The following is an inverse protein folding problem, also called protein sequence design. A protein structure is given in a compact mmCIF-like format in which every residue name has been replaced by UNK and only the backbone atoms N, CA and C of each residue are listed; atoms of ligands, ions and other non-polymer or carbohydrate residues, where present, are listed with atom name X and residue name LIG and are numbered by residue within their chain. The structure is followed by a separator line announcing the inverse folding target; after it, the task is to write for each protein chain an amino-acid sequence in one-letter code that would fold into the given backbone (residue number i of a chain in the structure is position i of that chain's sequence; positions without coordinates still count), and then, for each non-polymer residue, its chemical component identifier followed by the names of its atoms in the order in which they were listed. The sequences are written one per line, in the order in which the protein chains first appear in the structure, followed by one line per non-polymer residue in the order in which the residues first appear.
data_IF_527263773291
#
_entry.id   IF_527263773291
#
_cell.length_a   1.000
_cell.length_b   1.000
_cell.length_c   1.000
_cell.angle_alpha   90.00
_cell.angle_beta   90.00
_cell.angle_gamma   90.00
#
_symmetry.space_group_name_H-M   'P 1'
#
loop_
_entity.id
_entity.type
_entity.pdbx_description
1 polymer ?
#
# COMPACT_ATOMS: atom_id res chain seq x y z
N UNK A 1 -49.90 -39.09 86.89
CA UNK A 1 -48.63 -39.59 87.54
C UNK A 1 -47.86 -38.51 86.67
N UNK A 2 -46.81 -37.82 87.37
CA UNK A 2 -46.46 -36.63 88.03
C UNK A 2 -45.52 -36.04 87.03
N UNK A 3 -46.12 -34.77 86.31
CA UNK A 3 -45.51 -33.95 85.51
C UNK A 3 -44.00 -33.49 85.56
N UNK A 4 -43.88 -33.68 86.78
CA UNK A 4 -42.46 -32.94 87.43
C UNK A 4 -41.16 -34.40 87.36
N UNK A 5 -41.86 -35.48 87.47
CA UNK A 5 -41.38 -36.55 87.40
C UNK A 5 -40.74 -37.29 85.85
N UNK A 6 -41.54 -37.05 84.60
CA UNK A 6 -41.24 -36.93 83.13
C UNK A 6 -40.49 -35.68 82.83
N UNK A 7 -40.46 -34.53 83.68
CA UNK A 7 -39.39 -33.54 83.19
C UNK A 7 -37.91 -33.83 83.94
N UNK A 8 -37.85 -34.58 84.90
CA UNK A 8 -36.49 -34.90 85.46
C UNK A 8 -35.87 -36.26 84.52
N UNK A 9 -36.81 -37.37 84.46
CA UNK A 9 -36.21 -38.37 83.59
C UNK A 9 -35.90 -38.28 82.35
N UNK A 10 -36.43 -36.94 81.29
CA UNK A 10 -36.01 -36.14 80.66
C UNK A 10 -35.08 -35.22 80.81
N UNK A 11 -34.50 -34.60 81.69
CA UNK A 11 -33.30 -34.18 81.55
C UNK A 11 -31.96 -34.92 82.00
N UNK A 12 -32.79 -36.28 82.67
CA UNK A 12 -31.37 -37.05 82.51
C UNK A 12 -30.96 -37.75 81.52
N UNK A 13 -31.75 -37.85 80.65
CA UNK A 13 -31.88 -38.44 79.42
C UNK A 13 -31.33 -37.18 78.53
N UNK A 14 -31.46 -36.16 78.75
CA UNK A 14 -30.47 -35.33 78.06
C UNK A 14 -29.10 -35.12 78.24
N UNK A 15 -28.80 -35.44 79.86
CA UNK A 15 -27.88 -35.30 80.24
C UNK A 15 -26.83 -36.62 80.48
N UNK A 16 -27.05 -37.56 79.98
CA UNK A 16 -26.47 -38.58 79.58
C UNK A 16 -25.86 -38.79 78.74
N UNK A 17 -24.08 -39.40 78.74
CA UNK A 17 -22.95 -38.80 78.10
C UNK A 17 -23.47 -39.47 76.79
N UNK A 18 -23.99 -40.72 76.72
CA UNK A 18 -24.20 -41.36 75.30
C UNK A 18 -24.92 -40.95 74.43
N UNK A 19 -26.50 -39.99 75.12
CA UNK A 19 -27.30 -39.13 74.19
C UNK A 19 -27.10 -37.99 73.90
N UNK A 20 -25.72 -37.39 74.42
CA UNK A 20 -25.28 -36.11 74.04
C UNK A 20 -23.93 -36.14 73.06
N UNK A 21 -23.84 -37.29 73.35
CA UNK A 21 -22.82 -37.53 71.62
C UNK A 21 -23.20 -38.06 70.60
N UNK A 22 -24.65 -38.25 70.51
CA UNK A 22 -25.82 -38.98 69.71
C UNK A 22 -25.89 -37.33 69.17
N UNK A 23 -26.36 -36.32 70.09
CA UNK A 23 -27.25 -35.09 69.78
C UNK A 23 -25.64 -34.10 68.99
N UNK A 24 -24.47 -34.68 69.69
CA UNK A 24 -23.11 -33.90 69.12
C UNK A 24 -23.00 -34.46 67.20
N UNK A 25 -23.71 -35.37 67.25
CA UNK A 25 -23.36 -36.28 66.10
C UNK A 25 -24.02 -35.88 64.85
N UNK A 26 -25.79 -35.87 65.32
CA UNK A 26 -26.66 -35.05 64.92
C UNK A 26 -26.09 -33.65 64.14
N UNK A 27 -25.71 -33.06 65.59
CA UNK A 27 -25.73 -31.29 65.00
C UNK A 27 -24.27 -31.21 63.71
N UNK A 28 -23.47 -31.76 63.70
CA UNK A 28 -22.19 -31.80 63.55
C UNK A 28 -22.61 -32.43 62.16
N UNK A 29 -23.64 -33.54 61.61
CA UNK A 29 -24.37 -34.04 60.58
C UNK A 29 -24.94 -32.82 59.07
N UNK A 30 -25.37 -32.34 60.69
CA UNK A 30 -26.36 -31.00 60.27
C UNK A 30 -25.59 -29.86 59.32
N UNK A 31 -24.83 -29.26 60.32
CA UNK A 31 -23.37 -28.35 59.89
C UNK A 31 -22.68 -28.77 58.55
N UNK A 32 -21.96 -30.05 58.91
CA UNK A 32 -21.56 -30.77 57.31
C UNK A 32 -22.45 -30.70 56.13
N UNK A 33 -23.70 -31.02 56.39
CA UNK A 33 -24.41 -31.00 55.40
C UNK A 33 -24.69 -29.67 54.88
N UNK A 34 -25.06 -28.48 55.55
CA UNK A 34 -25.44 -27.35 55.08
C UNK A 34 -24.07 -26.67 54.65
N UNK A 35 -22.89 -26.91 54.74
CA UNK A 35 -21.38 -26.11 54.37
C UNK A 35 -21.07 -26.72 52.77
N UNK A 36 -21.55 -28.32 52.72
CA UNK A 36 -21.33 -28.63 51.37
C UNK A 36 -22.90 -28.74 50.09
N UNK A 37 -23.83 -28.33 51.17
CA UNK A 37 -24.96 -27.81 50.15
C UNK A 37 -24.29 -26.13 49.62
N UNK A 38 -24.28 -25.03 50.83
CA UNK A 38 -23.71 -24.06 50.43
C UNK A 38 -23.10 -23.89 48.93
N UNK A 39 -21.68 -24.33 49.67
CA UNK A 39 -20.55 -24.60 48.44
C UNK A 39 -21.33 -25.14 47.48
N UNK A 40 -22.22 -26.09 47.19
CA UNK A 40 -22.55 -26.43 45.71
C UNK A 40 -23.49 -24.98 45.11
N UNK A 41 -24.47 -25.01 45.84
CA UNK A 41 -25.47 -23.70 45.70
C UNK A 41 -24.23 -22.59 44.83
N UNK A 42 -23.66 -21.94 45.86
CA UNK A 42 -22.37 -20.96 44.59
C UNK A 42 -21.34 -21.51 43.52
N UNK A 43 -21.59 -22.64 43.49
CA UNK A 43 -20.66 -23.48 42.00
C UNK A 43 -22.15 -23.00 40.63
N UNK A 44 -23.04 -23.57 41.46
CA UNK A 44 -24.30 -23.65 40.67
C UNK A 44 -24.77 -21.79 39.91
N UNK A 45 -24.77 -21.06 41.35
CA UNK A 45 -25.28 -19.84 40.68
C UNK A 45 -24.00 -18.91 40.30
N UNK A 46 -22.81 -19.45 40.38
CA UNK A 46 -21.69 -18.80 39.37
C UNK A 46 -22.04 -19.27 38.23
N UNK A 47 -22.22 -20.98 37.82
CA UNK A 47 -22.09 -21.69 36.69
C UNK A 47 -23.77 -22.02 36.39
N UNK A 48 -24.61 -20.88 36.01
CA UNK A 48 -25.98 -22.01 35.35
C UNK A 48 -25.72 -21.79 33.89
N UNK A 49 -25.62 -22.70 33.33
CA UNK A 49 -25.66 -23.29 31.87
C UNK A 49 -24.38 -23.04 30.69
N UNK A 50 -22.98 -23.19 31.73
CA UNK A 50 -21.65 -23.24 31.72
C UNK A 50 -21.30 -21.83 31.47
N UNK A 51 -21.75 -20.93 31.71
CA UNK A 51 -21.27 -19.66 31.79
C UNK A 51 -21.39 -18.81 32.33
N UNK A 52 -20.45 -18.35 32.99
CA UNK A 52 -20.01 -17.29 34.29
C UNK A 52 -20.61 -16.37 34.38
N UNK A 53 -21.41 -15.53 34.97
CA UNK A 53 -22.23 -14.37 35.04
C UNK A 53 -21.60 -13.09 35.60
N UNK A 54 -20.40 -13.25 35.31
CA UNK A 54 -19.37 -11.53 35.39
C UNK A 54 -19.80 -11.03 33.89
N UNK A 55 -20.26 -10.35 33.78
CA UNK A 55 -20.30 -9.20 32.75
C UNK A 55 -19.72 -8.50 32.40
N UNK A 56 -18.28 -9.36 31.86
CA UNK A 56 -17.12 -8.08 31.78
C UNK A 56 -18.03 -7.49 30.42
N UNK A 57 -18.52 -6.00 30.34
CA UNK A 57 -18.49 -4.97 30.25
C UNK A 57 -17.17 -5.06 28.49
N UNK A 58 -16.65 -5.86 27.40
CA UNK A 58 -15.82 -5.20 26.63
C UNK A 58 -16.76 -4.22 25.93
N UNK A 59 -16.10 -3.54 26.09
CA UNK A 59 -16.48 -2.04 25.07
C UNK A 59 -15.85 -2.68 23.47
N UNK A 60 -16.14 -3.21 22.55
CA UNK A 60 -15.87 -3.73 21.44
C UNK A 60 -16.40 -1.92 20.24
N UNK A 61 -15.21 -1.33 20.08
CA UNK A 61 -15.46 -0.27 18.97
C UNK A 61 -15.85 -1.06 18.16
N UNK A 62 -16.55 -0.98 17.23
CA UNK A 62 -17.03 -1.59 15.96
C UNK A 62 -16.63 -0.13 14.98
N UNK A 63 -15.88 0.03 14.92
CA UNK A 63 -15.67 1.02 13.31
C UNK A 63 -16.51 0.59 12.60
N UNK A 64 -18.07 0.32 12.14
CA UNK A 64 -18.62 0.96 11.17
C UNK A 64 -18.00 0.98 9.39
N UNK A 65 -16.44 0.71 9.09
CA UNK A 65 -16.04 0.91 7.66
C UNK A 65 -17.18 0.88 6.69
N UNK A 66 -17.50 1.58 6.21
CA UNK A 66 -18.81 1.65 4.93
C UNK A 66 -17.90 1.52 3.80
N UNK A 67 -17.90 -0.31 3.95
CA UNK A 67 -17.10 -1.09 2.48
C UNK A 67 -17.89 -0.56 1.14
N UNK A 68 -18.80 -0.59 1.39
CA UNK A 68 -19.71 0.07 0.19
C UNK A 68 -19.23 1.40 -0.17
N UNK A 69 -19.24 2.47 0.59
CA UNK A 69 -19.05 3.77 -0.18
C UNK A 69 -17.14 3.56 -0.05
N UNK A 70 -16.14 3.16 0.09
CA UNK A 70 -15.40 3.04 -0.07
C UNK A 70 -15.11 2.08 -1.31
N UNK A 71 -15.75 1.03 -1.28
CA UNK A 71 -15.38 0.69 -2.70
C UNK A 71 -16.19 0.67 -3.93
N UNK A 72 -17.26 1.64 -3.54
CA UNK A 72 -17.90 2.64 -4.63
C UNK A 72 -17.05 4.00 -4.89
N UNK A 73 -16.05 4.96 -4.19
CA UNK A 73 -15.41 5.43 -4.55
C UNK A 73 -14.13 5.21 -5.32
N UNK A 74 -13.72 3.91 -4.84
CA UNK A 74 -12.79 3.31 -5.11
C UNK A 74 -12.91 3.27 -6.71
N UNK A 75 -14.19 2.83 -7.39
CA UNK A 75 -15.13 2.52 -8.39
C UNK A 75 -14.92 4.20 -9.40
N UNK A 76 -15.60 4.91 -8.79
CA UNK A 76 -15.28 6.38 -9.07
C UNK A 76 -13.93 6.96 -9.94
N UNK A 77 -13.02 6.73 -8.72
CA UNK A 77 -12.03 7.24 -8.59
C UNK A 77 -10.96 6.60 -9.96
N UNK A 78 -11.32 5.07 -9.85
CA UNK A 78 -10.58 4.69 -11.10
C UNK A 78 -11.48 4.60 -12.50
N UNK A 79 -12.72 5.17 -12.21
CA UNK A 79 -13.47 5.43 -14.21
C UNK A 79 -12.85 6.68 -14.20
N UNK A 80 -12.36 7.57 -13.17
CA UNK A 80 -11.44 9.40 -13.30
C UNK A 80 -9.89 8.96 -13.96
N UNK A 81 -9.37 8.16 -13.25
CA UNK A 81 -8.32 7.69 -13.87
C UNK A 81 -7.93 7.46 -15.36
N UNK A 82 -7.29 8.37 -16.00
CA UNK A 82 -7.02 7.74 -17.22
C UNK A 82 -6.00 7.05 -17.71
N UNK A 83 -6.55 5.86 -18.99
CA UNK A 83 -5.46 4.94 -18.78
C UNK A 83 -4.23 5.66 -19.55
N UNK A 84 -3.11 5.19 -18.41
CA UNK A 84 -1.55 5.48 -18.78
C UNK A 84 -1.30 4.71 -20.00
N UNK A 85 -1.11 4.76 -21.38
CA UNK A 85 -0.60 4.43 -22.30
C UNK A 85 1.07 3.90 -21.80
N UNK A 86 1.47 3.09 -20.86
CA UNK A 86 2.57 2.49 -20.62
C UNK A 86 2.85 2.19 -22.46
N UNK A 87 4.11 2.06 -22.76
CA UNK A 87 4.53 1.11 -23.70
C UNK A 87 4.56 -0.41 -23.46
N UNK A 88 3.60 -1.19 -24.65
CA UNK A 88 4.56 -2.91 -23.95
C UNK A 88 5.65 -2.13 -23.99
N UNK A 89 6.05 -3.67 -23.04
CA UNK A 89 7.35 -3.74 -23.00
C UNK A 89 8.80 -4.07 -23.73
N UNK A 90 8.47 -3.60 -25.04
CA UNK A 90 9.33 -3.93 -26.07
C UNK A 90 10.20 -2.36 -25.63
N UNK A 91 11.18 -2.47 -25.43
CA UNK A 91 12.55 -1.62 -25.94
C UNK A 91 12.57 -1.00 -27.06
N UNK A 92 12.11 -1.37 -27.73
CA UNK A 92 11.78 -0.31 -29.20
C UNK A 92 11.79 1.21 -29.50
N UNK A 93 11.48 1.86 -28.55
CA UNK A 93 11.55 3.06 -28.62
C UNK A 93 13.33 3.65 -28.35
N UNK A 94 13.95 2.99 -27.11
CA UNK A 94 15.02 2.92 -26.39
C UNK A 94 15.94 2.36 -27.92
N UNK A 95 15.70 1.23 -28.36
CA UNK A 95 16.69 0.73 -29.39
C UNK A 95 16.72 1.33 -30.68
N UNK A 96 15.56 2.53 -31.32
CA UNK A 96 15.24 3.41 -32.04
C UNK A 96 16.17 4.53 -31.56
N UNK A 97 16.24 5.32 -30.16
CA UNK A 97 17.43 6.51 -29.87
C UNK A 97 18.90 5.78 -30.04
N UNK A 98 19.04 4.52 -29.79
CA UNK A 98 20.73 3.98 -29.73
C UNK A 98 20.68 4.07 -31.20
N UNK A 99 19.91 3.35 -32.24
CA UNK A 99 20.31 3.72 -33.33
C UNK A 99 20.27 4.62 -34.12
N UNK A 100 19.89 5.70 -33.85
CA UNK A 100 19.77 6.61 -34.46
C UNK A 100 20.93 7.74 -33.86
N UNK A 101 21.37 7.23 -32.58
CA UNK A 101 23.02 7.82 -31.92
C UNK A 101 24.11 7.07 -32.70
N UNK A 102 23.92 5.97 -32.96
CA UNK A 102 24.60 5.21 -33.49
C UNK A 102 25.16 5.66 -35.19
N UNK A 103 23.70 6.09 -35.91
CA UNK A 103 23.88 6.57 -37.36
C UNK A 103 24.30 7.44 -37.08
N UNK A 104 24.67 8.54 -36.54
CA UNK A 104 25.07 10.36 -36.32
C UNK A 104 26.62 9.79 -36.03
N UNK A 105 27.03 9.38 -35.12
CA UNK A 105 28.37 8.98 -34.60
C UNK A 105 28.93 8.43 -36.32
N UNK A 106 28.41 7.36 -36.86
CA UNK A 106 28.78 6.84 -37.92
C UNK A 106 29.40 8.03 -39.05
N UNK A 107 28.03 9.10 -39.28
CA UNK A 107 28.30 9.82 -40.34
C UNK A 107 29.00 10.89 -39.97
N UNK A 108 29.42 11.07 -38.49
CA UNK A 108 30.34 12.41 -38.42
C UNK A 108 31.90 11.33 -38.91
N UNK A 109 32.01 10.24 -38.19
CA UNK A 109 33.32 9.58 -38.58
C UNK A 109 33.74 9.35 -40.51
N UNK A 110 32.48 9.02 -40.76
CA UNK A 110 33.03 9.09 -42.63
C UNK A 110 33.90 10.22 -43.43
N UNK A 111 35.12 9.51 -44.04
CA UNK A 111 35.23 10.23 -44.84
C UNK A 111 35.11 10.84 -46.09
N UNK A 112 34.01 11.84 -46.21
CA UNK A 112 33.14 12.35 -47.11
C UNK A 112 33.30 13.94 -46.47
N UNK A 113 32.96 14.74 -47.68
CA UNK A 113 32.84 16.06 -47.72
C UNK A 113 31.71 16.59 -46.39
N UNK A 114 32.15 17.70 -45.90
CA UNK A 114 30.56 18.03 -45.18
C UNK A 114 29.66 18.31 -45.68
N UNK A 115 29.30 18.69 -46.47
CA UNK A 115 27.97 19.01 -47.20
C UNK A 115 26.99 17.42 -47.64
N UNK A 116 27.95 16.51 -47.90
CA UNK A 116 27.53 15.15 -47.79
C UNK A 116 27.12 14.64 -46.43
N UNK A 117 27.47 14.80 -45.40
CA UNK A 117 27.18 14.88 -43.65
C UNK A 117 26.24 15.41 -43.50
N UNK A 118 26.09 16.22 -43.91
CA UNK A 118 24.59 17.32 -43.63
C UNK A 118 23.77 16.88 -44.35
N UNK A 119 23.83 16.13 -45.70
CA UNK A 119 22.30 15.75 -46.01
C UNK A 119 22.10 14.58 -45.34
N UNK A 120 23.23 13.50 -45.16
CA UNK A 120 23.38 12.53 -45.01
C UNK A 120 22.42 12.83 -43.46
N UNK A 121 22.68 13.58 -42.47
CA UNK A 121 22.21 13.81 -41.02
C UNK A 121 20.47 14.11 -41.57
N UNK A 122 20.58 15.39 -42.28
CA UNK A 122 19.28 15.50 -42.72
C UNK A 122 18.22 14.79 -42.86
N UNK A 123 18.42 13.69 -43.17
CA UNK A 123 17.44 12.50 -43.58
C UNK A 123 17.34 11.72 -42.36
N UNK A 124 17.79 11.68 -41.18
CA UNK A 124 17.44 11.16 -39.93
C UNK A 124 17.00 11.99 -38.67
N UNK A 125 15.98 13.03 -39.33
CA UNK A 125 15.22 13.91 -38.61
C UNK A 125 14.01 14.16 -39.70
N UNK A 126 12.81 14.39 -39.06
CA UNK A 126 11.43 15.04 -39.65
C UNK A 126 10.65 15.63 -38.53
N UNK A 127 11.93 16.67 -38.80
CA UNK A 127 11.16 18.27 -38.19
C UNK A 127 10.70 19.20 -39.44
N UNK A 128 9.74 19.52 -39.19
CA UNK A 128 8.44 20.69 -40.10
C UNK A 128 9.41 22.36 -39.97
N UNK A 129 10.16 22.65 -38.88
CA UNK A 129 10.63 23.89 -38.53
C UNK A 129 12.33 23.61 -39.34
N UNK A 130 12.62 24.17 -40.73
CA UNK A 130 14.04 23.90 -41.35
C UNK A 130 15.06 24.57 -40.52
N UNK A 131 14.63 25.92 -39.71
CA UNK A 131 15.88 26.32 -39.08
C UNK A 131 16.36 25.80 -37.99
N UNK A 132 15.36 25.33 -37.25
CA UNK A 132 15.81 24.32 -36.04
C UNK A 132 16.28 23.19 -36.27
N UNK A 133 15.79 22.68 -37.34
CA UNK A 133 16.73 21.39 -38.02
C UNK A 133 18.34 21.61 -38.69
N UNK A 134 18.30 22.80 -39.03
CA UNK A 134 19.36 23.30 -39.27
C UNK A 134 20.39 23.50 -38.51
N UNK A 135 19.73 24.15 -37.12
CA UNK A 135 20.98 24.26 -36.03
C UNK A 135 21.02 23.23 -35.51
N UNK A 136 19.98 22.01 -35.24
CA UNK A 136 20.26 20.49 -35.02
C UNK A 136 21.56 19.92 -35.73
N UNK A 137 21.62 19.56 -37.04
CA UNK A 137 22.63 19.13 -37.85
C UNK A 137 23.79 19.72 -37.53
N UNK A 138 23.71 21.47 -37.17
CA UNK A 138 24.86 22.39 -37.20
C UNK A 138 25.55 21.91 -35.85
N UNK A 139 24.71 22.04 -35.06
CA UNK A 139 25.28 21.15 -33.70
C UNK A 139 26.39 19.91 -33.51
N UNK A 140 25.02 19.26 -33.95
CA UNK A 140 25.58 17.50 -34.33
C UNK A 140 27.14 17.46 -35.29
N UNK A 141 27.40 17.94 -36.35
CA UNK A 141 28.43 17.55 -37.02
C UNK A 141 29.52 18.55 -36.09
N UNK A 142 29.21 19.87 -35.79
CA UNK A 142 30.93 20.85 -35.09
C UNK A 142 31.21 20.45 -33.99
N UNK A 143 30.24 20.21 -33.00
CA UNK A 143 30.35 19.79 -31.72
C UNK A 143 31.53 18.51 -31.03
N UNK A 144 32.17 18.95 -30.28
CA UNK A 144 33.06 17.92 -29.81
C UNK A 144 32.57 16.55 -29.21
N UNK A 145 33.33 15.83 -29.14
CA UNK A 145 32.97 14.03 -28.79
C UNK A 145 32.55 14.31 -28.01
N UNK A 146 33.07 14.71 -26.56
CA UNK A 146 32.63 14.85 -25.22
C UNK A 146 31.26 15.16 -25.11
N UNK A 147 30.79 16.65 -25.72
CA UNK A 147 30.09 17.09 -25.78
C UNK A 147 28.31 16.52 -26.33
N UNK A 148 28.93 15.81 -27.35
CA UNK A 148 27.90 15.41 -28.29
C UNK A 148 27.34 13.93 -27.22
N UNK A 149 28.07 13.16 -26.26
CA UNK A 149 28.19 11.87 -25.73
C UNK A 149 27.57 12.28 -24.72
N UNK A 150 27.60 13.59 -23.87
CA UNK A 150 27.05 14.33 -22.62
C UNK A 150 25.70 14.99 -23.48
N UNK A 151 24.99 14.98 -24.72
CA UNK A 151 23.77 15.20 -25.16
C UNK A 151 22.87 13.98 -24.96
N UNK A 152 23.69 13.18 -25.72
CA UNK A 152 23.36 11.55 -25.75
C UNK A 152 23.13 11.07 -24.73
N UNK A 153 23.63 11.17 -23.56
CA UNK A 153 23.23 10.69 -22.07
C UNK A 153 22.15 11.38 -21.33
N UNK A 154 21.77 12.62 -21.76
CA UNK A 154 20.80 13.34 -21.47
C UNK A 154 19.76 13.15 -21.67
N UNK A 155 19.48 12.71 -23.43
CA UNK A 155 18.54 12.32 -24.33
C UNK A 155 18.07 11.04 -23.49
N UNK A 156 19.09 9.88 -23.30
CA UNK A 156 18.54 8.45 -22.90
C UNK A 156 17.91 8.41 -21.49
N UNK A 157 18.59 9.47 -20.79
CA UNK A 157 17.79 9.91 -18.94
C UNK A 157 16.75 10.39 -19.24
N UNK A 158 16.29 11.35 -20.37
CA UNK A 158 14.94 12.21 -20.46
C UNK A 158 14.21 10.99 -21.14
N UNK A 159 14.40 10.57 -22.69
CA UNK A 159 13.36 9.37 -22.66
C UNK A 159 12.88 8.34 -21.58
N UNK A 160 14.06 7.89 -20.21
CA UNK A 160 13.75 6.57 -19.87
C UNK A 160 12.85 7.47 -18.29
N UNK A 161 12.62 8.95 -18.35
CA UNK A 161 11.94 9.46 -17.16
C UNK A 161 10.28 9.58 -18.52
N UNK A 162 10.66 10.12 -19.36
CA UNK A 162 9.03 10.38 -20.42
C UNK A 162 8.03 8.85 -20.26
N UNK A 163 9.27 7.49 -20.50
CA UNK A 163 8.60 6.33 -20.63
C UNK A 163 8.14 5.85 -19.19
N UNK A 164 8.90 6.27 -18.32
CA UNK A 164 8.23 6.07 -16.60
C UNK A 164 7.13 6.51 -16.60
N UNK A 165 7.07 7.89 -16.75
CA UNK A 165 5.96 8.43 -16.24
C UNK A 165 4.72 8.31 -17.16
N UNK A 166 4.88 7.98 -18.59
CA UNK A 166 3.92 7.37 -19.46
C UNK A 166 3.28 8.41 -20.40
N UNK A 167 2.65 8.38 -21.67
CA UNK A 167 1.71 9.54 -22.12
C UNK A 167 0.31 8.70 -21.76
N UNK A 168 -0.43 9.76 -21.58
CA UNK A 168 -1.90 9.73 -22.26
C UNK A 168 -2.11 9.45 -23.00
N UNK A 169 -3.48 9.09 -23.57
CA UNK A 169 -4.16 9.64 -24.96
C UNK A 169 -4.54 10.78 -25.04
N UNK A 170 -5.25 11.69 -23.87
CA UNK A 170 -4.86 13.22 -23.69
C UNK A 170 -3.96 13.91 -24.07
N UNK A 171 -2.66 13.19 -23.37
CA UNK A 171 -1.63 14.16 -24.07
C UNK A 171 -0.95 13.87 -25.39
N UNK A 172 -1.58 12.72 -26.03
CA UNK A 172 -1.20 12.36 -27.27
C UNK A 172 -2.57 13.38 -28.47
N UNK A 173 -3.49 13.15 -28.29
CA UNK A 173 -4.77 14.02 -28.43
C UNK A 173 -4.32 15.50 -28.86
N UNK A 174 -3.88 16.32 -27.89
CA UNK A 174 -3.73 17.65 -27.04
C UNK A 174 -2.43 17.97 -27.71
N UNK A 175 -1.37 17.26 -28.29
CA UNK A 175 0.09 17.48 -28.93
C UNK A 175 0.67 18.01 -28.44
N UNK A 176 0.83 17.77 -26.96
CA UNK A 176 1.54 17.96 -25.34
C UNK A 176 2.74 17.19 -25.45
N UNK A 177 2.93 16.58 -26.42
CA UNK A 177 4.56 15.72 -26.07
C UNK A 177 5.66 16.85 -25.92
N UNK A 178 5.61 17.65 -26.45
CA UNK A 178 6.94 18.72 -26.07
C UNK A 178 6.70 19.07 -24.46
N UNK A 179 5.33 18.94 -23.81
CA UNK A 179 4.98 19.63 -22.74
C UNK A 179 5.79 18.32 -21.79
N UNK A 180 5.76 16.93 -22.28
CA UNK A 180 5.55 15.89 -20.88
C UNK A 180 7.26 16.03 -21.38
N UNK A 181 7.83 15.80 -22.83
CA UNK A 181 9.53 15.80 -22.74
C UNK A 181 10.06 17.06 -21.82
N UNK A 182 9.37 17.96 -22.25
CA UNK A 182 9.97 19.18 -21.21
C UNK A 182 9.94 19.39 -19.61
N UNK A 183 8.56 18.59 -19.24
CA UNK A 183 8.64 18.43 -17.61
C UNK A 183 9.19 16.96 -17.05
N UNK A 184 9.64 16.59 -17.59
CA UNK A 184 10.67 15.07 -18.02
C UNK A 184 12.22 15.27 -18.17
N UNK A 185 12.43 16.38 -18.51
CA UNK A 185 14.29 16.99 -18.76
C UNK A 185 15.13 16.76 -17.15
N UNK A 186 16.30 16.24 -17.48
CA UNK A 186 17.07 16.57 -16.15
C UNK A 186 17.63 18.14 -15.90
N UNK A 187 17.87 18.27 -14.49
CA UNK A 187 18.27 19.28 -13.80
C UNK A 187 19.05 20.35 -14.50
N UNK A 188 19.97 19.46 -15.39
CA UNK A 188 21.46 20.10 -16.11
C UNK A 188 21.05 20.79 -17.56
N UNK A 189 19.67 20.46 -17.95
CA UNK A 189 19.56 21.20 -19.28
C UNK A 189 19.26 22.71 -19.77
N UNK A 190 20.13 23.38 -20.62
CA UNK A 190 20.25 24.44 -20.66
C UNK A 190 19.14 25.41 -21.24
N UNK A 191 18.68 26.61 -21.50
CA UNK A 191 17.73 27.27 -21.95
C UNK A 191 17.70 27.28 -23.15
N UNK A 192 18.96 27.09 -23.95
CA UNK A 192 18.93 27.18 -25.85
C UNK A 192 18.60 25.51 -26.02
N UNK A 193 18.85 24.55 -25.47
CA UNK A 193 18.24 23.53 -25.36
C UNK A 193 17.03 23.42 -25.26
N UNK A 194 16.24 23.77 -24.25
CA UNK A 194 14.93 24.08 -23.97
C UNK A 194 14.28 24.65 -25.03
N UNK A 195 14.70 25.47 -25.57
CA UNK A 195 14.31 26.29 -26.83
C UNK A 195 13.93 25.60 -28.18
N UNK A 196 15.30 24.97 -28.33
CA UNK A 196 14.92 23.63 -29.03
C UNK A 196 13.97 22.95 -29.38
N UNK A 197 13.04 22.32 -28.37
CA UNK A 197 12.12 21.13 -28.09
C UNK A 197 11.12 22.12 -27.87
N UNK A 198 11.05 23.34 -27.45
CA UNK A 198 9.54 23.73 -27.73
C UNK A 198 8.97 24.94 -28.48
N UNK A 199 9.54 24.32 -30.07
CA UNK A 199 9.08 25.00 -30.92
C UNK A 199 8.58 24.31 -32.22
#
# INVERSE_FOLDING_TARGET
MNNRGFLITLKEFFTSTQTLKVLAFLGFTIIMTAIISSQNFFFQSIIENGISKKDVIAQKTLTVIDVKRTEQHKKEVAQKVDYVLTPAEDDFIKSNLDTLQNSIMQIRKKDVPEDVKREELSLLFDMSNQERKEFVIYFLLKSEDSDLREVFDKANLTLANVLRTGITEKDYERNNIDKIITDNLISNVSKRQVSVIKG
#
